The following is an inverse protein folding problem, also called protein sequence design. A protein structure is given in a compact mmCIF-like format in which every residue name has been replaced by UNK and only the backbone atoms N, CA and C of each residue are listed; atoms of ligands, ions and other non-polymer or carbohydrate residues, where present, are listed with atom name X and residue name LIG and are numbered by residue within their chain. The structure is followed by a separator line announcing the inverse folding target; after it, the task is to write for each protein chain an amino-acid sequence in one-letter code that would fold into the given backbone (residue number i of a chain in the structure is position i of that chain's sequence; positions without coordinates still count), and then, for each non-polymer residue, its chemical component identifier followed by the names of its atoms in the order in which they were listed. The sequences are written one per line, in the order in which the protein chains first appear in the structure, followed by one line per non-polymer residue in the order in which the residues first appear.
data_IF_568920230851
#
_entry.id   IF_568920230851
#
_cell.length_a   1.000
_cell.length_b   1.000
_cell.length_c   1.000
_cell.angle_alpha   90.00
_cell.angle_beta   90.00
_cell.angle_gamma   90.00
#
_symmetry.space_group_name_H-M   'P 1'
#
loop_
_entity.id
_entity.type
_entity.pdbx_description
1 polymer ?
#
# COMPACT_ATOMS: atom_id res chain seq x y z
N UNK A 1 7.41 -18.17 2.21
CA UNK A 1 7.43 -17.27 0.81
C UNK A 1 6.33 -15.65 2.04
N UNK A 2 7.65 -14.74 1.75
CA UNK A 2 7.03 -13.85 2.47
C UNK A 2 6.35 -13.06 1.80
N UNK A 3 4.90 -12.93 2.33
CA UNK A 3 3.83 -11.66 1.11
C UNK A 3 3.81 -10.40 2.30
N UNK A 4 4.22 -9.67 1.13
CA UNK A 4 4.37 -8.30 1.62
C UNK A 4 3.66 -7.44 0.88
N UNK A 5 3.11 -6.32 1.46
CA UNK A 5 2.43 -5.20 0.93
C UNK A 5 3.01 -5.18 -0.88
N UNK A 6 4.47 -5.01 -0.62
CA UNK A 6 5.45 -5.06 -2.19
C UNK A 6 5.31 -5.98 -3.20
N UNK A 7 5.45 -7.32 -2.87
CA UNK A 7 4.72 -8.36 -3.46
C UNK A 7 3.38 -8.05 -4.01
N UNK A 8 2.24 -7.77 -3.13
CA UNK A 8 1.22 -7.61 -3.83
C UNK A 8 0.81 -6.61 -4.82
N UNK A 9 1.08 -5.62 -4.96
CA UNK A 9 1.49 -4.08 -5.95
C UNK A 9 2.23 -4.95 -7.02
N UNK A 10 3.32 -5.86 -6.82
CA UNK A 10 4.19 -6.24 -8.03
C UNK A 10 3.11 -6.67 -9.02
N UNK A 11 2.46 -7.79 -7.92
CA UNK A 11 1.37 -8.99 -8.94
C UNK A 11 0.00 -8.04 -9.30
N UNK A 12 -0.20 -7.09 -8.95
CA UNK A 12 -1.71 -6.27 -8.80
C UNK A 12 -1.30 -5.43 -10.58
N UNK A 13 -0.21 -5.64 -11.18
CA UNK A 13 0.89 -4.98 -12.27
C UNK A 13 0.04 -3.45 -12.07
N UNK A 14 -0.51 -3.10 -11.13
CA UNK A 14 -0.38 -1.25 -11.00
C UNK A 14 0.92 -0.74 -10.14
N UNK A 15 1.05 0.72 -11.63
CA UNK A 15 2.28 1.28 -11.13
C UNK A 15 2.23 1.82 -9.88
N UNK A 16 3.38 2.29 -8.81
CA UNK A 16 3.66 2.83 -7.45
C UNK A 16 2.91 3.59 -7.33
N UNK A 17 3.29 4.84 -8.75
CA UNK A 17 3.06 6.38 -9.01
C UNK A 17 1.25 6.53 -9.13
N UNK A 18 0.62 5.52 -9.96
CA UNK A 18 -0.61 5.63 -9.98
C UNK A 18 -1.29 4.83 -8.39
N UNK A 19 -0.91 4.15 -8.15
CA UNK A 19 -1.35 3.81 -6.21
C UNK A 19 -1.29 5.24 -5.56
N UNK A 20 0.11 5.46 -5.42
CA UNK A 20 0.45 6.90 -4.84
C UNK A 20 -0.86 8.49 -5.15
N UNK A 21 -0.98 8.69 -6.35
CA UNK A 21 -2.06 9.30 -7.54
C UNK A 21 -3.34 9.03 -6.57
N UNK A 22 -4.12 7.65 -6.51
CA UNK A 22 -4.77 7.50 -6.07
C UNK A 22 -5.33 7.38 -4.49
N UNK A 23 -4.11 7.52 -3.73
CA UNK A 23 -4.34 7.82 -2.39
C UNK A 23 -4.14 9.30 -1.92
N UNK A 24 -4.18 10.18 -2.88
CA UNK A 24 -3.58 11.31 -3.19
C UNK A 24 -2.35 11.81 -2.39
N UNK A 25 -1.42 10.90 -2.87
CA UNK A 25 0.27 11.48 -1.85
C UNK A 25 1.10 11.38 -3.28
N UNK A 26 2.26 11.97 -2.75
CA UNK A 26 3.41 11.61 -3.98
C UNK A 26 4.08 10.29 -3.85
N UNK A 27 4.29 9.79 -4.68
CA UNK A 27 5.19 8.55 -5.18
C UNK A 27 6.52 8.22 -3.78
N UNK A 28 6.63 9.24 -3.81
CA UNK A 28 8.20 9.47 -2.77
C UNK A 28 7.78 9.16 -1.21
N UNK A 29 6.21 9.73 -1.19
CA UNK A 29 5.54 9.34 0.35
C UNK A 29 5.46 7.84 0.75
N UNK A 30 4.94 7.75 -0.59
CA UNK A 30 4.72 6.15 -0.65
C UNK A 30 5.53 5.13 -0.62
N UNK A 31 6.72 5.30 -1.35
CA UNK A 31 7.36 4.25 -1.34
C UNK A 31 8.27 5.02 0.39
N UNK A 32 8.51 5.76 1.41
CA UNK A 32 8.31 5.75 2.29
C UNK A 32 7.82 4.73 3.43
N UNK A 33 6.44 5.01 2.88
CA UNK A 33 5.47 4.17 3.48
C UNK A 33 5.47 2.46 3.51
N UNK A 34 5.65 2.55 1.97
CA UNK A 34 6.36 0.73 1.84
C UNK A 34 7.65 -0.07 2.79
N UNK A 35 8.63 1.32 2.91
CA UNK A 35 9.64 1.11 3.51
C UNK A 35 9.87 1.17 4.99
N UNK A 36 8.32 1.07 5.79
CA UNK A 36 8.29 1.54 7.14
C UNK A 36 8.69 2.42 7.75
N UNK A 37 9.63 3.51 6.88
CA UNK A 37 9.93 4.71 7.36
C UNK A 37 8.69 5.76 7.46
N UNK A 38 7.83 5.54 7.30
CA UNK A 38 5.71 6.19 7.60
C UNK A 38 5.29 5.26 7.64
N UNK A 39 3.99 5.08 8.72
CA UNK A 39 2.71 4.76 8.87
C UNK A 39 2.04 4.93 7.23
N UNK A 40 1.12 4.26 7.42
CA UNK A 40 -0.29 4.72 6.72
C UNK A 40 -1.09 4.65 7.83
N UNK A 41 -1.76 5.83 6.96
CA UNK A 41 -2.92 6.50 7.51
C UNK A 41 -4.35 5.30 7.22
N UNK A 42 -5.31 5.05 8.20
CA UNK A 42 -6.76 4.64 7.73
C UNK A 42 -7.52 4.92 6.04
N UNK A 43 -7.49 6.57 6.23
CA UNK A 43 -8.02 6.68 4.81
C UNK A 43 -7.12 5.92 4.00
N UNK A 44 -5.85 5.79 3.66
CA UNK A 44 -4.91 5.53 2.92
C UNK A 44 -4.90 3.69 2.63
N UNK A 45 -5.14 3.16 4.18
CA UNK A 45 -5.72 1.92 3.98
C UNK A 45 -6.78 1.57 3.32
N UNK A 46 -7.90 2.37 3.70
CA UNK A 46 -9.16 2.13 3.40
C UNK A 46 -8.80 2.00 1.30
N UNK A 47 -8.86 3.49 1.12
CA UNK A 47 -8.60 3.67 -0.11
C UNK A 47 -7.67 2.36 -0.70
N UNK A 48 -6.02 2.10 -0.27
CA UNK A 48 -5.51 1.13 -0.92
C UNK A 48 -5.92 -0.30 -0.86
N UNK A 49 -7.09 -1.02 -0.04
CA UNK A 49 -8.27 -1.97 0.08
C UNK A 49 -8.48 -1.57 -1.66
N UNK A 50 -9.46 -0.49 -1.83
CA UNK A 50 -10.30 -0.28 -3.04
C UNK A 50 -9.62 -0.41 -4.28
N UNK A 51 -8.06 0.41 -4.12
CA UNK A 51 -7.27 0.22 -5.90
C UNK A 51 -6.92 -1.09 -5.74
N UNK A 52 -6.36 -2.07 -5.00
CA UNK A 52 -5.87 -2.94 -4.99
C UNK A 52 -6.84 -4.40 -5.07
N UNK A 53 -8.10 -4.09 -4.31
CA UNK A 53 -9.69 -4.92 -4.30
C UNK A 53 -9.26 -5.89 -3.95
N UNK A 54 -8.43 -5.56 -2.58
CA UNK A 54 -8.09 -6.65 -1.45
C UNK A 54 -9.10 -6.42 0.13
N UNK A 55 -8.77 -7.32 0.70
CA UNK A 55 -9.42 -7.09 2.12
C UNK A 55 -8.54 -5.99 2.55
N UNK A 56 -9.40 -4.66 2.94
CA UNK A 56 -8.61 -3.96 4.26
C UNK A 56 -7.90 -4.92 5.77
N UNK A 57 -8.55 -5.83 6.09
CA UNK A 57 -7.42 -6.87 7.03
C UNK A 57 -6.33 -7.31 6.20
N UNK A 58 -6.65 -7.48 5.60
CA UNK A 58 -5.48 -8.25 4.71
C UNK A 58 -4.35 -7.06 4.44
N UNK A 59 -4.46 -5.72 3.76
CA UNK A 59 -3.94 -4.49 3.77
C UNK A 59 -3.12 -3.85 4.95
N UNK A 60 -4.06 -4.13 6.20
CA UNK A 60 -3.49 -3.87 7.72
C UNK A 60 -2.78 -4.63 7.95
N UNK A 61 -2.39 -5.44 8.01
CA UNK A 61 -1.66 -6.75 8.15
C UNK A 61 -0.56 -6.72 7.74
N UNK A 62 -0.38 -6.25 6.12
CA UNK A 62 0.75 -6.05 5.73
C UNK A 62 0.99 -5.04 5.57
N UNK A 63 0.88 -3.87 5.94
CA UNK A 63 0.80 -2.36 6.29
C UNK A 63 1.69 -2.04 7.94
N UNK A 64 1.04 -2.92 8.92
CA UNK A 64 1.65 -3.25 10.47
C UNK A 64 2.37 -3.85 11.05
N UNK A 65 2.90 -5.54 9.97
CA UNK A 65 3.52 -6.45 10.62
C UNK A 65 4.98 -6.50 10.33
N UNK A 66 5.57 -5.13 10.12
CA UNK A 66 7.26 -4.71 9.96
C UNK A 66 7.31 -3.87 11.54
#
# INVERSE_FOLDING_TARGET
MDFSLETLINESGLRKNYIAECLGISEQSFCNKLKNRRRFREAEITKLSQTLMVSERIIRRLCCNN
#
